data_IF_366675502556
#
_entry.id   IF_366675502556
#
_cell.length_a   1.000
_cell.length_b   1.000
_cell.length_c   1.000
_cell.angle_alpha   90.00
_cell.angle_beta   90.00
_cell.angle_gamma   90.00
#
_symmetry.space_group_name_H-M   'P 1'
#
loop_
_entity.id
_entity.type
_entity.pdbx_description
1 polymer ?
#
# COMPACT_ATOMS: atom_id res chain seq x y z
N UNK A 1 -34.83 -1.05 -26.34
CA UNK A 1 -35.14 -2.47 -25.91
C UNK A 1 -33.90 -1.77 -24.52
N UNK A 2 -35.29 -1.58 -23.53
CA UNK A 2 -34.20 -1.81 -22.23
C UNK A 2 -34.36 -3.25 -21.69
N UNK A 3 -32.73 -3.12 -21.32
CA UNK A 3 -31.85 -5.04 -21.12
C UNK A 3 -32.52 -4.49 -19.67
N UNK A 4 -33.74 -5.40 -19.60
CA UNK A 4 -34.24 -6.16 -17.93
C UNK A 4 -33.08 -6.51 -17.52
N UNK A 5 -32.28 -5.80 -16.54
CA UNK A 5 -31.00 -6.50 -15.68
C UNK A 5 -32.30 -7.64 -14.66
N UNK A 6 -31.56 -9.04 -15.20
CA UNK A 6 -32.10 -10.17 -14.54
C UNK A 6 -31.93 -9.87 -12.97
N UNK A 7 -32.67 -9.87 -12.25
CA UNK A 7 -32.82 -9.47 -10.21
C UNK A 7 -31.26 -10.92 -9.78
N UNK A 8 -30.05 -10.37 -9.42
CA UNK A 8 -29.08 -11.15 -8.95
C UNK A 8 -29.91 -11.58 -7.83
N UNK A 9 -29.72 -12.67 -7.83
CA UNK A 9 -29.93 -13.56 -6.69
C UNK A 9 -29.33 -13.29 -4.93
N UNK A 10 -29.54 -13.60 -3.77
CA UNK A 10 -29.12 -13.44 -2.51
C UNK A 10 -27.51 -13.85 -2.82
N UNK A 11 -27.07 -15.22 -3.26
CA UNK A 11 -25.84 -16.06 -3.13
C UNK A 11 -25.16 -14.76 -4.48
N UNK A 12 -25.61 -14.65 -5.19
CA UNK A 12 -24.79 -13.74 -6.45
C UNK A 12 -24.48 -12.27 -5.87
N UNK A 13 -25.29 -11.88 -4.93
CA UNK A 13 -25.09 -10.24 -4.68
C UNK A 13 -24.58 -10.35 -3.54
N UNK A 14 -23.96 -11.08 -2.62
CA UNK A 14 -23.17 -11.68 -1.27
C UNK A 14 -21.61 -11.99 -2.01
N UNK A 15 -21.64 -13.02 -3.24
CA UNK A 15 -20.80 -13.11 -4.04
C UNK A 15 -19.86 -12.42 -4.82
N UNK A 16 -20.61 -11.44 -5.13
CA UNK A 16 -20.51 -9.65 -6.27
C UNK A 16 -19.56 -8.68 -5.13
N UNK A 17 -20.65 -8.72 -4.16
CA UNK A 17 -19.60 -7.92 -2.51
C UNK A 17 -18.52 -8.35 -1.87
N UNK A 18 -18.78 -9.20 -2.15
CA UNK A 18 -17.36 -9.76 -1.51
C UNK A 18 -16.12 -10.12 -2.71
N UNK A 19 -16.46 -9.70 -4.05
CA UNK A 19 -15.57 -9.83 -4.68
C UNK A 19 -14.87 -8.33 -4.76
N UNK A 20 -15.84 -7.56 -4.73
CA UNK A 20 -15.25 -6.17 -4.37
C UNK A 20 -14.80 -5.38 -2.91
N UNK A 21 -14.97 -6.27 -2.16
CA UNK A 21 -14.29 -5.89 -1.29
C UNK A 21 -13.31 -6.60 -0.82
N UNK A 22 -13.25 -7.59 -1.62
CA UNK A 22 -11.59 -8.39 -1.91
C UNK A 22 -10.98 -7.79 -2.31
N UNK A 23 -11.12 -7.20 -3.34
CA UNK A 23 -10.28 -5.95 -4.81
C UNK A 23 -9.95 -4.68 -3.98
N UNK A 24 -10.88 -4.03 -3.23
CA UNK A 24 -10.53 -2.83 -2.26
C UNK A 24 -9.63 -3.14 -1.23
N UNK A 25 -9.80 -4.34 -0.27
CA UNK A 25 -9.36 -4.56 1.09
C UNK A 25 -7.32 -4.98 0.33
N UNK A 26 -7.20 -5.47 -0.79
CA UNK A 26 -6.18 -6.25 -1.32
C UNK A 26 -5.45 -4.87 -1.97
N UNK A 27 -5.98 -4.05 -2.28
CA UNK A 27 -4.98 -3.07 -2.65
C UNK A 27 -4.93 -1.33 -1.68
N UNK A 28 -5.39 -1.88 -0.90
CA UNK A 28 -4.72 -0.72 0.64
C UNK A 28 -6.25 0.24 0.54
N UNK A 29 -7.32 -0.19 0.55
CA UNK A 29 -8.52 0.46 0.63
C UNK A 29 -8.38 0.71 1.80
N UNK A 30 -9.26 1.16 2.91
CA UNK A 30 -9.59 1.40 4.31
C UNK A 30 -10.81 0.34 4.67
N UNK A 31 -10.78 -0.17 5.58
CA UNK A 31 -11.79 -0.62 5.97
C UNK A 31 -13.19 -0.27 6.00
N UNK A 32 -13.79 0.84 6.39
CA UNK A 32 -14.41 1.50 6.52
C UNK A 32 -15.18 1.45 5.36
N UNK A 33 -14.56 2.22 4.44
CA UNK A 33 -14.60 2.10 3.34
C UNK A 33 -15.06 0.76 2.75
N UNK A 34 -14.82 -0.53 2.89
CA UNK A 34 -14.60 -1.66 2.69
C UNK A 34 -16.14 -1.93 2.44
N UNK A 35 -16.36 -1.84 4.14
CA UNK A 35 -17.60 -2.04 4.86
C UNK A 35 -18.79 -1.31 4.17
N UNK A 36 -18.83 -0.15 3.87
CA UNK A 36 -19.20 1.04 2.95
C UNK A 36 -19.86 0.27 2.20
N UNK A 37 -18.88 -0.15 1.06
CA UNK A 37 -19.24 -0.41 -0.28
C UNK A 37 -19.78 -1.78 -0.33
N UNK A 38 -19.24 -2.74 0.46
CA UNK A 38 -20.40 -3.84 0.68
C UNK A 38 -21.62 -3.68 1.09
N UNK A 39 -22.23 -3.11 2.34
CA UNK A 39 -23.48 -2.94 2.43
C UNK A 39 -24.34 -2.31 1.88
N UNK A 40 -23.55 -1.47 1.09
CA UNK A 40 -24.36 -0.45 0.22
C UNK A 40 -24.47 -0.89 -0.96
N UNK A 41 -23.83 -1.96 -1.38
CA UNK A 41 -24.20 -3.01 -2.91
C UNK A 41 -25.08 -3.98 -2.41
N UNK A 42 -25.21 -4.51 -0.98
CA UNK A 42 -26.68 -5.50 -0.55
C UNK A 42 -27.83 -4.57 -0.33
N UNK A 43 -27.72 -3.35 0.03
CA UNK A 43 -29.36 -2.49 0.10
C UNK A 43 -29.50 -2.32 -1.27
N UNK A 44 -28.79 -2.06 -1.89
CA UNK A 44 -29.19 -1.11 -3.47
C UNK A 44 -29.53 -2.82 -4.24
N UNK A 45 -29.47 -3.85 -3.90
CA UNK A 45 -30.03 -5.09 -4.26
C UNK A 45 -31.31 -5.78 -3.65
N UNK A 46 -31.82 -5.07 -2.54
CA UNK A 46 -32.70 -5.20 -1.29
C UNK A 46 -32.52 -6.30 -0.12
N UNK A 47 -31.08 -6.57 -0.23
CA UNK A 47 -30.97 -7.34 1.04
C UNK A 47 -30.14 -6.40 2.15
N UNK A 48 -31.05 -6.27 3.14
CA UNK A 48 -30.77 -4.78 4.44
C UNK A 48 -30.39 -5.74 5.53
N UNK A 49 -30.07 -7.21 5.89
CA UNK A 49 -29.96 -8.17 6.56
C UNK A 49 -28.69 -8.57 6.89
N UNK A 50 -27.39 -8.08 6.10
CA UNK A 50 -26.44 -8.17 5.54
C UNK A 50 -25.38 -7.49 7.21
N UNK A 51 -24.66 -8.20 7.94
CA UNK A 51 -23.44 -7.29 8.63
C UNK A 51 -21.82 -7.84 7.86
N UNK A 52 -21.92 -7.07 7.70
CA UNK A 52 -20.26 -6.74 7.41
C UNK A 52 -19.05 -6.84 8.56
N UNK A 53 -18.35 -7.14 8.67
CA UNK A 53 -17.05 -6.83 9.45
C UNK A 53 -15.66 -7.16 8.80
N UNK A 54 -14.92 -6.18 8.82
CA UNK A 54 -13.94 -5.97 7.99
C UNK A 54 -12.55 -5.82 9.22
N UNK A 55 -11.60 -6.47 8.74
CA UNK A 55 -10.29 -6.02 9.32
C UNK A 55 -9.06 -5.85 8.15
N UNK A 56 -7.94 -5.73 7.99
CA UNK A 56 -7.18 -5.59 7.00
C UNK A 56 -6.71 -7.35 6.82
N UNK A 57 -6.82 -8.21 7.38
CA UNK A 57 -6.84 -9.57 6.96
C UNK A 57 -7.73 -10.60 6.88
N UNK A 58 -9.15 -10.13 6.67
CA UNK A 58 -10.27 -10.73 7.05
C UNK A 58 -11.48 -9.71 6.67
N UNK A 59 -11.86 -10.41 5.83
CA UNK A 59 -13.93 -10.21 5.40
C UNK A 59 -14.72 -11.54 6.17
N UNK A 60 -15.55 -10.62 6.92
CA UNK A 60 -16.79 -11.52 7.20
C UNK A 60 -17.99 -11.03 6.95
N UNK A 61 -18.80 -11.66 6.27
CA UNK A 61 -20.50 -11.41 5.70
C UNK A 61 -21.33 -12.28 6.24
N UNK A 62 -22.06 -11.84 6.95
CA UNK A 62 -22.87 -12.41 8.57
C UNK A 62 -24.39 -12.26 7.46
N UNK A 63 -25.40 -13.28 7.10
CA UNK A 63 -26.65 -12.94 6.94
C UNK A 63 -27.71 -14.08 7.79
N UNK A 64 -28.32 -12.67 7.94
CA UNK A 64 -29.23 -13.30 9.32
C UNK A 64 -30.32 -14.02 8.81
N UNK A 65 -31.22 -13.95 7.14
CA UNK A 65 -32.12 -14.78 6.63
C UNK A 65 -32.05 -15.89 6.32
N UNK A 66 -30.69 -15.99 5.93
CA UNK A 66 -29.97 -17.54 5.07
C UNK A 66 -29.83 -18.54 6.49
N UNK A 67 -30.60 -18.45 7.78
CA UNK A 67 -30.29 -19.11 8.45
C UNK A 67 -28.82 -19.56 9.63
N UNK A 68 -28.62 -17.76 8.79
CA UNK A 68 -27.15 -17.37 9.98
C UNK A 68 -25.89 -18.11 8.71
N UNK A 69 -26.06 -18.20 7.90
CA UNK A 69 -25.01 -18.19 6.67
C UNK A 69 -23.88 -17.65 6.74
N UNK A 70 -22.81 -17.36 7.12
CA UNK A 70 -21.34 -16.85 7.50
C UNK A 70 -20.01 -17.36 6.23
N UNK A 71 -19.94 -16.06 5.70
CA UNK A 71 -18.92 -16.39 4.49
C UNK A 71 -17.54 -15.73 5.16
N UNK A 72 -16.76 -16.38 5.56
CA UNK A 72 -15.47 -15.91 5.65
C UNK A 72 -14.20 -15.78 3.95
N UNK A 73 -13.32 -14.15 4.62
CA UNK A 73 -12.65 -14.28 3.20
C UNK A 73 -11.39 -13.63 3.18
N UNK A 74 -10.56 -14.53 3.89
CA UNK A 74 -8.63 -14.39 4.30
C UNK A 74 -8.23 -13.58 3.20
N UNK A 75 -7.63 -12.44 3.50
CA UNK A 75 -6.79 -11.84 2.64
C UNK A 75 -5.14 -11.83 3.40
N UNK A 76 -4.65 -12.29 2.25
CA UNK A 76 -2.69 -13.22 2.93
C UNK A 76 -2.28 -12.05 2.50
N UNK A 77 -2.31 -11.44 1.12
CA UNK A 77 -1.19 -10.56 0.47
C UNK A 77 -1.90 -9.49 0.43
N UNK A 78 -1.54 -7.62 0.52
CA UNK A 78 -1.94 -6.25 0.30
C UNK A 78 -0.89 -5.81 -0.52
N UNK A 79 -1.39 -4.75 -1.47
CA UNK A 79 -0.50 -4.24 -2.40
C UNK A 79 -1.19 -2.60 -2.03
N UNK A 80 -0.61 -1.77 -2.25
CA UNK A 80 -1.14 -0.20 -2.60
C UNK A 80 -1.23 -0.24 -4.33
N UNK A 81 -2.96 -0.15 -4.25
CA UNK A 81 -2.93 -0.05 -5.95
C UNK A 81 -4.21 1.16 -5.67
N UNK A 82 -4.09 2.50 -5.94
CA UNK A 82 -5.11 3.08 -5.75
C UNK A 82 -6.02 4.09 -7.35
N UNK A 83 -5.86 2.48 -8.36
CA UNK A 83 -6.44 3.05 -9.58
C UNK A 83 -7.66 1.47 -9.31
N UNK A 84 -7.26 0.58 -8.84
CA UNK A 84 -8.18 -0.43 -8.45
C UNK A 84 -8.88 -0.12 -7.31
N UNK A 85 -8.74 0.89 -6.55
CA UNK A 85 -9.53 1.59 -5.90
C UNK A 85 -10.82 2.23 -6.63
N UNK A 86 -10.28 3.41 -7.16
CA UNK A 86 -10.55 3.53 -8.13
C UNK A 86 -11.71 3.36 -8.90
N UNK A 87 -11.44 2.14 -9.65
CA UNK A 87 -12.38 1.46 -10.56
C UNK A 87 -13.17 0.83 -10.03
N UNK A 88 -13.01 -0.10 -8.85
CA UNK A 88 -14.00 -0.77 -8.05
C UNK A 88 -15.53 0.32 -7.57
N UNK A 89 -14.68 1.34 -6.96
CA UNK A 89 -15.32 2.33 -6.72
C UNK A 89 -16.38 3.04 -7.70
N UNK A 90 -15.94 3.22 -8.65
CA UNK A 90 -16.78 3.89 -9.91
C UNK A 90 -17.64 2.93 -10.50
N UNK A 91 -17.40 1.36 -10.47
CA UNK A 91 -18.54 0.13 -10.86
C UNK A 91 -19.25 -0.04 -9.33
N UNK A 92 -19.14 0.33 -8.35
CA UNK A 92 -20.09 -0.05 -7.40
C UNK A 92 -20.91 1.75 -7.72
N UNK A 93 -20.76 2.26 -7.69
CA UNK A 93 -21.59 3.72 -7.97
C UNK A 93 -22.33 3.52 -9.23
N UNK A 94 -21.95 2.98 -10.02
CA UNK A 94 -22.62 2.97 -11.64
C UNK A 94 -23.10 1.57 -11.83
N UNK A 95 -23.33 0.78 -11.25
CA UNK A 95 -24.14 -0.82 -11.23
C UNK A 95 -25.47 -0.65 -12.15
N UNK A 96 -26.24 1.03 -11.46
CA UNK A 96 -27.43 0.75 -12.12
C UNK A 96 -27.21 1.59 -13.60
N UNK A 97 -26.09 1.85 -14.35
CA UNK A 97 -26.33 2.01 -15.41
C UNK A 97 -25.22 1.31 -16.63
N UNK A 98 -24.95 0.07 -15.70
CA UNK A 98 -23.93 -1.15 -16.47
C UNK A 98 -24.92 -2.39 -15.79
N UNK A 99 -26.24 -2.94 -16.18
CA UNK A 99 -26.79 -3.92 -15.93
C UNK A 99 -25.56 -5.02 -16.80
N UNK A 100 -24.82 -5.93 -15.83
CA UNK A 100 -23.43 -6.59 -16.51
C UNK A 100 -24.35 -7.70 -15.82
N UNK A 101 -24.25 -8.74 -16.30
CA UNK A 101 -24.67 -10.28 -15.87
C UNK A 101 -23.98 -10.55 -14.54
N UNK A 102 -24.14 -11.65 -13.86
CA UNK A 102 -23.61 -11.86 -12.71
C UNK A 102 -22.08 -12.44 -13.03
N UNK A 103 -21.83 -13.84 -14.46
CA UNK A 103 -20.80 -14.03 -14.54
C UNK A 103 -19.85 -12.75 -15.17
N UNK A 104 -20.15 -11.64 -16.08
CA UNK A 104 -19.43 -10.97 -16.66
C UNK A 104 -19.22 -10.17 -15.62
N UNK A 105 -19.51 -10.02 -14.44
CA UNK A 105 -19.43 -8.77 -13.03
C UNK A 105 -18.19 -9.64 -12.16
N UNK A 106 -18.01 -11.03 -12.08
CA UNK A 106 -17.00 -11.70 -11.43
C UNK A 106 -15.91 -11.58 -12.39
N UNK A 107 -16.26 -11.46 -13.50
CA UNK A 107 -14.96 -11.74 -14.74
C UNK A 107 -14.33 -10.39 -14.60
N UNK A 108 -14.62 -9.30 -14.97
CA UNK A 108 -14.05 -7.83 -14.34
C UNK A 108 -13.86 -7.55 -12.99
N UNK A 109 -13.96 -7.93 -11.78
CA UNK A 109 -13.73 -8.23 -10.26
C UNK A 109 -12.28 -8.84 -10.64
N UNK A 110 -12.43 -10.13 -11.02
CA UNK A 110 -11.28 -10.88 -11.02
C UNK A 110 -9.79 -10.31 -11.97
N UNK A 111 -10.72 -9.34 -13.15
CA UNK A 111 -9.57 -8.71 -13.93
C UNK A 111 -8.72 -7.68 -13.10
N UNK A 112 -10.11 -6.71 -12.63
CA UNK A 112 -9.32 -6.03 -11.74
C UNK A 112 -8.22 -6.24 -10.40
N UNK A 113 -8.35 -7.21 -10.05
CA UNK A 113 -7.69 -8.03 -8.79
C UNK A 113 -6.48 -8.38 -9.56
N UNK A 114 -6.22 -8.59 -10.19
CA UNK A 114 -4.94 -9.19 -11.10
C UNK A 114 -4.55 -7.68 -12.10
N UNK A 115 -5.10 -6.80 -11.96
CA UNK A 115 -4.67 -5.60 -12.42
C UNK A 115 -3.20 -5.19 -12.22
N UNK A 116 -2.12 -5.25 -12.87
CA UNK A 116 -0.87 -4.87 -12.58
C UNK A 116 -0.56 -3.34 -12.10
N UNK A 117 -0.34 -2.94 -11.76
CA UNK A 117 -0.35 -1.06 -11.25
C UNK A 117 0.36 -0.30 -12.18
N UNK A 118 -0.19 0.80 -12.48
CA UNK A 118 -0.40 1.49 -13.99
C UNK A 118 0.84 2.13 -14.40
N UNK A 119 1.90 1.84 -13.46
CA UNK A 119 3.34 2.41 -13.65
C UNK A 119 4.07 1.05 -13.55
N UNK A 120 5.49 1.33 -14.75
CA UNK A 120 6.46 0.34 -14.92
C UNK A 120 7.32 0.85 -13.94
N UNK A 121 7.95 -0.09 -13.55
CA UNK A 121 8.94 -0.15 -12.44
C UNK A 121 10.39 1.64 -12.52
N UNK A 122 10.71 1.44 -13.78
CA UNK A 122 11.51 2.21 -13.79
C UNK A 122 10.98 4.02 -13.50
N UNK A 123 9.64 4.24 -13.91
CA UNK A 123 8.88 5.05 -13.47
C UNK A 123 8.89 5.22 -12.16
N UNK A 124 8.86 4.15 -11.30
CA UNK A 124 8.67 4.01 -9.90
C UNK A 124 9.77 4.22 -9.66
N UNK A 125 11.00 4.04 -9.93
CA UNK A 125 12.42 4.55 -9.29
C UNK A 125 12.60 5.76 -9.97
N UNK A 126 12.44 6.36 -10.73
CA UNK A 126 12.28 7.37 -11.26
C UNK A 126 11.90 8.70 -10.24
N UNK A 127 10.44 8.26 -10.07
CA UNK A 127 9.51 8.62 -9.18
C UNK A 127 10.37 8.94 -7.41
N UNK A 128 10.80 8.03 -7.22
CA UNK A 128 11.37 7.96 -6.20
C UNK A 128 12.59 8.80 -6.12
N UNK A 129 13.35 8.62 -6.92
CA UNK A 129 14.50 9.73 -7.01
C UNK A 129 14.25 11.01 -7.00
N UNK A 130 13.27 11.87 -7.88
CA UNK A 130 12.62 13.03 -7.84
C UNK A 130 11.74 13.46 -6.65
N UNK A 131 11.29 12.63 -5.66
CA UNK A 131 10.65 12.89 -4.75
C UNK A 131 11.81 13.03 -3.60
N UNK A 132 12.85 12.05 -3.78
CA UNK A 132 13.92 12.08 -2.89
C UNK A 132 14.96 13.39 -2.90
N UNK A 133 15.21 13.76 -3.89
CA UNK A 133 15.80 14.88 -4.53
C UNK A 133 15.01 16.31 -3.65
N UNK A 134 13.50 15.95 -3.88
CA UNK A 134 12.89 17.17 -3.46
C UNK A 134 12.39 17.87 -2.25
N UNK A 135 12.61 16.05 -1.07
CA UNK A 135 12.40 15.97 -0.28
C UNK A 135 14.04 16.87 1.01
N UNK A 136 15.04 16.43 -0.10
CA UNK A 136 15.96 16.83 0.68
C UNK A 136 15.81 18.44 0.61
N UNK A 137 15.38 19.11 -0.61
CA UNK A 137 15.74 20.32 -0.80
C UNK A 137 14.84 20.98 -0.10
N UNK A 138 13.46 20.62 0.63
CA UNK A 138 12.53 21.19 1.36
C UNK A 138 13.01 21.50 3.07
N UNK A 139 13.93 20.35 3.19
CA UNK A 139 14.36 20.03 4.36
C UNK A 139 15.86 21.07 4.78
N UNK A 140 16.34 21.95 3.63
CA UNK A 140 17.05 22.86 3.98
C UNK A 140 18.14 22.16 3.15
N UNK A 141 18.25 21.38 2.08
CA UNK A 141 19.36 20.91 1.46
C UNK A 141 20.16 21.69 0.41
N UNK A 142 21.31 21.74 0.12
CA UNK A 142 22.10 22.49 -1.04
C UNK A 142 22.08 21.54 -2.33
N UNK A 143 22.36 22.47 -3.48
CA UNK A 143 22.25 20.87 -4.87
C UNK A 143 22.92 20.61 -4.94
N UNK A 144 24.10 20.36 -3.82
CA UNK A 144 24.96 18.81 -4.04
C UNK A 144 23.95 17.52 -3.16
N UNK A 145 23.59 18.38 -1.61
CA UNK A 145 22.26 17.38 -1.31
C UNK A 145 21.31 16.89 -1.94
N UNK A 146 21.04 17.75 -2.91
CA UNK A 146 19.57 17.59 -3.62
C UNK A 146 20.38 16.46 -4.83
N UNK A 147 21.20 16.35 -5.68
CA UNK A 147 21.65 15.67 -6.09
C UNK A 147 21.82 14.01 -5.50
N UNK A 148 22.66 14.18 -4.75
CA UNK A 148 23.03 13.07 -4.10
C UNK A 148 21.85 12.40 -3.20
N UNK A 149 20.94 13.07 -3.10
CA UNK A 149 19.63 12.38 -2.47
C UNK A 149 18.60 11.77 -3.46
N UNK A 150 19.13 12.71 -4.75
CA UNK A 150 18.59 11.88 -6.34
C UNK A 150 18.98 10.52 -6.44
N UNK A 151 20.23 10.43 -6.25
CA UNK A 151 21.14 9.14 -6.82
C UNK A 151 20.67 8.25 -5.71
N UNK A 152 20.64 8.06 -4.47
CA UNK A 152 20.87 7.65 -3.29
C UNK A 152 19.22 7.03 -3.20
N UNK A 153 18.17 7.53 -3.12
CA UNK A 153 16.89 7.52 -3.25
C UNK A 153 15.95 6.98 -4.55
N UNK A 154 16.70 7.32 -6.18
CA UNK A 154 16.67 6.23 -7.21
C UNK A 154 17.22 4.75 -7.02
N UNK A 155 18.74 4.97 -6.60
CA UNK A 155 19.21 3.47 -6.36
C UNK A 155 18.90 2.29 -5.21
N UNK A 156 18.35 3.21 -3.94
CA UNK A 156 17.97 2.34 -3.37
C UNK A 156 16.45 2.02 -3.49
N UNK A 157 15.62 2.41 -4.82
CA UNK A 157 13.99 2.06 -4.84
C UNK A 157 14.71 0.39 -6.00
N UNK A 158 15.21 0.91 -7.24
CA UNK A 158 15.80 0.11 -7.64
C UNK A 158 16.30 -1.46 -6.90
N UNK A 159 17.30 -1.18 -5.77
CA UNK A 159 17.36 -2.56 -4.81
C UNK A 159 16.16 -3.14 -4.29
N UNK A 160 15.48 -2.62 -3.47
CA UNK A 160 14.28 -2.77 -3.27
C UNK A 160 13.28 -3.59 -4.08
N UNK A 161 13.06 -3.03 -5.21
CA UNK A 161 12.63 -3.64 -6.21
C UNK A 161 12.98 -5.16 -7.11
N UNK A 162 14.73 -5.26 -7.00
CA UNK A 162 15.11 -6.32 -6.85
C UNK A 162 15.20 -7.38 -6.21
N UNK A 163 15.22 -6.85 -4.91
CA UNK A 163 14.86 -7.97 -3.26
C UNK A 163 13.77 -8.29 -3.51
N UNK A 164 12.56 -7.66 -4.00
CA UNK A 164 11.13 -8.15 -4.00
C UNK A 164 11.15 -9.37 -5.08
N UNK A 165 11.44 -9.59 -6.07
CA UNK A 165 11.89 -10.96 -6.38
C UNK A 165 12.21 -12.00 -5.50
N UNK A 166 12.97 -11.69 -4.33
CA UNK A 166 13.06 -13.27 -3.90
C UNK A 166 12.35 -13.58 -2.76
N UNK A 167 11.02 -12.58 -2.68
CA UNK A 167 10.24 -12.58 -1.45
C UNK A 167 10.74 -12.86 -0.02
N UNK A 168 11.81 -11.96 0.30
CA UNK A 168 11.63 -11.88 2.10
C UNK A 168 10.70 -11.30 2.73
N UNK A 169 11.00 -11.60 3.79
CA UNK A 169 9.82 -10.50 4.76
C UNK A 169 9.71 -9.18 4.78
N UNK A 170 8.88 -8.76 4.47
CA UNK A 170 8.84 -6.91 4.43
C UNK A 170 9.78 -6.33 5.67
N UNK A 171 9.78 -6.93 6.92
CA UNK A 171 11.08 -6.45 7.63
C UNK A 171 12.58 -6.30 7.02
N UNK A 172 12.81 -7.54 6.11
CA UNK A 172 14.34 -7.41 5.34
C UNK A 172 14.37 -6.72 4.75
N UNK A 173 13.35 -6.33 3.74
CA UNK A 173 13.02 -5.88 2.45
C UNK A 173 13.52 -4.23 2.92
N UNK A 174 12.93 -4.07 3.62
CA UNK A 174 12.77 -2.24 4.33
C UNK A 174 14.10 -2.32 5.63
N UNK A 175 14.56 -3.10 6.11
CA UNK A 175 15.90 -3.10 6.59
C UNK A 175 17.20 -2.99 6.22
N UNK A 176 17.06 -3.92 4.60
CA UNK A 176 18.09 -3.67 3.42
C UNK A 176 17.86 -2.38 2.44
N UNK A 177 16.93 -1.65 2.46
CA UNK A 177 16.34 -0.57 1.36
C UNK A 177 17.36 0.51 3.21
N UNK A 178 16.75 0.67 4.28
CA UNK A 178 17.38 1.84 4.77
C UNK A 178 18.89 1.27 5.01
N UNK A 179 19.60 0.41 5.26
CA UNK A 179 20.96 0.07 5.15
C UNK A 179 21.52 0.75 3.95
N UNK A 180 20.84 0.09 2.43
CA UNK A 180 21.37 0.94 1.47
C UNK A 180 21.37 2.66 1.33
N UNK A 181 20.06 2.95 1.65
CA UNK A 181 20.01 4.70 1.70
C UNK A 181 21.21 5.16 3.16
N UNK A 182 21.63 4.43 4.14
CA UNK A 182 23.01 5.22 4.48
C UNK A 182 23.94 4.98 4.34
N UNK A 183 24.17 3.67 3.41
CA UNK A 183 25.67 3.33 2.95
C UNK A 183 25.99 4.24 1.88
N UNK A 184 24.55 4.58 0.65
CA UNK A 184 24.93 5.89 -0.46
C UNK A 184 25.19 6.66 -0.05
N UNK A 185 24.27 7.28 0.92
CA UNK A 185 24.45 8.61 1.86
C UNK A 185 25.87 8.97 1.99
N UNK A 186 26.41 8.22 2.53
CA UNK A 186 28.06 8.06 2.96
C UNK A 186 28.90 8.35 2.33
N UNK A 187 28.58 7.35 0.99
CA UNK A 187 29.66 7.48 -0.03
C UNK A 187 29.40 8.64 -0.92
N UNK A 188 28.29 9.27 -1.23
CA UNK A 188 28.30 10.56 -1.85
C UNK A 188 29.17 11.92 -0.85
N UNK A 189 28.79 11.59 0.56
CA UNK A 189 28.97 12.39 1.11
C UNK A 189 30.80 12.28 0.87
N UNK A 190 31.54 11.29 1.08
CA UNK A 190 32.77 11.02 1.09
C UNK A 190 33.37 11.55 -0.52
N UNK A 191 32.39 11.53 -1.45
CA UNK A 191 32.74 11.67 -3.04
C UNK A 191 32.94 13.72 -2.65
N UNK A 192 31.64 14.04 -1.92
CA UNK A 192 31.73 15.44 -2.45
C UNK A 192 31.56 15.83 -0.76
N UNK A 193 32.78 17.34 -0.31
CA UNK A 193 32.74 17.45 0.93
C UNK A 193 31.27 18.05 1.54
N UNK A 194 30.70 18.73 0.34
CA UNK A 194 29.77 19.64 0.10
C UNK A 194 28.44 19.11 0.75
N UNK A 195 28.10 18.09 0.63
CA UNK A 195 27.09 17.12 1.02
C UNK A 195 26.84 17.04 2.66
N UNK A 196 25.43 16.94 3.21
CA UNK A 196 25.29 17.05 4.52
C UNK A 196 24.45 15.96 4.40
N UNK A 197 25.09 14.66 5.20
CA UNK A 197 24.51 13.48 5.38
C UNK A 197 23.10 13.33 5.67
N UNK A 198 22.78 14.36 6.94
CA UNK A 198 21.08 14.32 7.43
C UNK A 198 20.34 14.80 6.20
N UNK A 199 20.31 15.73 5.51
CA UNK A 199 19.35 16.10 4.43
C UNK A 199 19.30 14.90 2.95
N UNK A 200 20.65 14.58 3.08
CA UNK A 200 20.56 13.31 1.98
C UNK A 200 19.98 12.07 2.25
N UNK A 201 20.15 11.59 3.43
CA UNK A 201 19.49 10.43 4.17
C UNK A 201 17.66 10.65 4.35
N UNK A 202 17.19 11.77 5.30
CA UNK A 202 15.70 12.03 5.58
C UNK A 202 14.88 12.05 3.93
N UNK A 203 15.82 13.10 2.77
CA UNK A 203 14.99 12.90 1.79
C UNK A 203 14.92 11.54 1.00
N UNK A 204 16.45 10.90 0.73
CA UNK A 204 16.07 9.69 0.21
C UNK A 204 15.20 8.31 1.02
N UNK A 205 14.71 8.80 2.54
CA UNK A 205 14.36 7.99 3.50
C UNK A 205 12.42 8.13 2.65
N UNK A 206 11.93 9.11 2.58
CA UNK A 206 10.82 9.95 2.50
C UNK A 206 9.93 9.25 1.62
N UNK A 207 10.15 8.36 0.31
CA UNK A 207 9.24 7.47 -0.46
C UNK A 207 9.38 6.12 0.14
N UNK A 208 10.09 5.32 1.24
CA UNK A 208 9.97 4.78 1.63
C UNK A 208 9.19 4.31 3.25
N UNK A 209 8.64 5.76 3.59
CA UNK A 209 7.99 5.79 4.64
C UNK A 209 6.51 5.12 4.16
N UNK A 210 5.78 3.97 5.06
CA UNK A 210 4.57 3.34 5.29
C UNK A 210 3.48 4.41 5.58
N UNK A 211 3.76 5.62 4.85
CA UNK A 211 2.51 6.82 4.85
C UNK A 211 1.26 5.95 4.82
N UNK A 212 0.55 5.68 3.74
CA UNK A 212 -0.38 4.87 3.49
C UNK A 212 -1.11 4.05 4.60
N UNK A 213 0.06 3.31 4.74
CA UNK A 213 -0.92 2.40 5.89
C UNK A 213 -1.14 3.42 7.62
N UNK A 214 -0.02 3.83 7.69
CA UNK A 214 -0.19 5.28 8.75
C UNK A 214 -1.34 5.93 8.66
N UNK A 215 -1.65 6.50 7.47
CA UNK A 215 -3.04 7.49 7.75
C UNK A 215 -4.16 6.77 6.99
N UNK A 216 -4.00 5.63 6.98
CA UNK A 216 -5.72 4.39 6.40
C UNK A 216 -5.86 3.92 8.82
N UNK A 217 -4.42 3.30 8.75
CA UNK A 217 -4.75 3.05 10.34
C UNK A 217 -5.25 4.14 11.24
N UNK A 218 -4.38 5.38 11.02
CA UNK A 218 -5.08 6.58 11.89
C UNK A 218 -6.86 6.93 11.63
N UNK A 219 -7.21 7.05 10.00
CA UNK A 219 -8.36 7.24 9.48
C UNK A 219 -9.45 5.92 10.24
N UNK A 220 -9.08 4.75 10.17
CA UNK A 220 -9.76 3.72 11.06
C UNK A 220 -10.32 3.72 12.21
N UNK A 221 -8.99 4.08 12.98
CA UNK A 221 -9.02 4.60 14.52
C UNK A 221 -10.33 5.83 14.67
N UNK A 222 -10.45 6.75 13.70
CA UNK A 222 -11.46 7.67 13.43
C UNK A 222 -12.67 6.87 13.18
N UNK A 223 -12.62 6.56 12.61
CA UNK A 223 -14.39 5.43 12.19
C UNK A 223 -14.75 4.83 13.43
N UNK A 224 -13.60 4.95 14.57
CA UNK A 224 -14.25 3.83 15.88
C UNK A 224 -13.29 2.17 15.90
N UNK A 225 -13.13 2.22 14.40
CA UNK A 225 -12.70 0.66 14.03
C UNK A 225 -10.87 0.59 14.62
N UNK A 226 -11.29 0.12 16.16
CA UNK A 226 -9.81 0.25 16.74
C UNK A 226 -9.12 -1.20 16.57
N UNK A 227 -9.71 -2.44 15.71
CA UNK A 227 -8.48 -3.24 15.67
C UNK A 227 -7.85 -3.23 14.24
N UNK A 228 -8.83 -2.52 13.36
CA UNK A 228 -7.99 -2.16 12.18
C UNK A 228 -6.58 -1.30 12.30
N UNK A 229 -7.57 -0.05 13.07
CA UNK A 229 -6.43 0.63 13.09
C UNK A 229 -5.24 0.23 13.91
N UNK A 230 -4.78 -0.30 14.96
CA UNK A 230 -4.18 -0.99 15.78
C UNK A 230 -3.46 -1.84 14.67
N UNK A 231 -3.95 -2.62 13.90
CA UNK A 231 -3.38 -3.61 12.67
C UNK A 231 -2.33 -2.43 11.90
N UNK A 232 -3.09 -1.65 11.94
CA UNK A 232 -2.17 -0.84 10.04
C UNK A 232 -1.32 0.02 10.86
N UNK A 233 -1.51 0.54 11.72
CA UNK A 233 -0.56 1.45 12.71
C UNK A 233 0.90 0.51 13.25
N UNK A 234 0.61 -0.80 13.83
CA UNK A 234 1.78 -1.60 14.26
C UNK A 234 2.32 -2.29 12.97
N UNK A 235 1.74 -2.61 11.86
CA UNK A 235 2.75 -2.33 10.81
C UNK A 235 3.43 -1.36 9.74
N UNK A 236 2.96 -0.27 10.16
CA UNK A 236 3.88 0.73 10.18
C UNK A 236 4.63 1.35 11.26
N UNK A 237 4.81 1.08 12.23
CA UNK A 237 5.52 1.05 12.75
C UNK A 237 6.53 0.09 12.29
N UNK A 238 6.41 -1.25 12.37
CA UNK A 238 7.64 -2.37 11.70
C UNK A 238 8.22 -1.57 11.20
N UNK A 239 7.48 -1.36 9.99
CA UNK A 239 8.14 -0.95 8.93
C UNK A 239 9.19 0.48 8.94
N UNK A 240 8.83 1.47 9.52
CA UNK A 240 9.40 2.36 9.55
C UNK A 240 10.70 1.55 10.72
N UNK A 241 10.48 0.67 11.70
CA UNK A 241 11.66 0.62 12.88
C UNK A 241 12.83 -0.24 11.73
N UNK A 242 12.26 -1.18 11.06
CA UNK A 242 13.17 -1.73 10.14
C UNK A 242 14.15 -1.08 9.58
N UNK A 243 13.57 -0.05 8.82
CA UNK A 243 14.48 0.74 7.63
C UNK A 243 15.42 1.87 8.92
N UNK A 244 14.93 2.08 9.96
CA UNK A 244 15.61 2.78 11.22
C UNK A 244 16.95 1.83 11.73
N UNK A 245 16.27 0.41 11.95
CA UNK A 245 17.77 -0.74 11.76
C UNK A 245 18.75 -0.50 10.71
N UNK A 246 18.17 -0.74 9.64
CA UNK A 246 19.35 -0.93 8.63
C UNK A 246 19.96 0.02 8.34
N UNK A 247 19.58 1.41 8.55
CA UNK A 247 20.26 3.18 8.41
C UNK A 247 21.28 2.57 9.57
N UNK A 248 20.63 2.75 10.58
CA UNK A 248 21.57 2.75 11.82
C UNK A 248 22.71 1.47 12.10
N UNK A 249 22.58 0.52 11.36
CA UNK A 249 23.53 -0.65 10.89
C UNK A 249 24.38 0.02 9.91
N UNK A 250 24.45 0.03 8.99
CA UNK A 250 24.87 1.39 7.79
C UNK A 250 26.33 2.47 8.26
N UNK A 251 25.57 3.27 9.14
CA UNK A 251 26.40 4.47 10.23
C UNK A 251 26.75 3.68 11.10
N UNK A 252 26.69 2.83 11.69
CA UNK A 252 27.66 2.18 13.08
C UNK A 252 28.72 1.25 12.47
N UNK A 253 29.09 0.66 10.93
CA UNK A 253 29.53 0.25 10.32
C UNK A 253 30.47 1.02 9.67
N UNK A 254 30.17 2.04 9.77
CA UNK A 254 30.97 3.58 8.76
C UNK A 254 31.61 3.79 9.66
N UNK A 255 31.22 4.48 11.15
CA UNK A 255 31.49 4.94 12.16
C UNK A 255 32.85 3.81 13.05
N UNK A 256 32.66 2.98 12.82
CA UNK A 256 33.73 2.17 13.62
C UNK A 256 34.98 1.41 12.48
N UNK A 257 34.55 1.67 11.21
CA UNK A 257 35.60 0.81 10.15
C UNK A 257 35.87 1.73 8.86
N UNK A 258 34.97 2.80 8.50
CA UNK A 258 35.15 3.71 7.72
C UNK A 258 36.73 4.57 7.74
N UNK A 259 37.07 4.87 8.83
CA UNK A 259 38.29 6.04 8.69
C UNK A 259 39.58 4.88 8.26
N UNK A 260 39.06 3.41 8.64
CA UNK A 260 40.15 2.73 8.09
C UNK A 260 40.58 2.12 6.62
N UNK A 261 39.45 2.40 5.94
CA UNK A 261 39.12 2.46 4.59
C UNK A 261 39.77 3.90 3.61
N UNK A 262 39.81 4.63 4.27
CA UNK A 262 40.37 6.06 3.40
C UNK A 262 41.87 6.68 4.17
N UNK A 263 42.24 6.04 5.36
CA UNK A 263 43.45 6.30 5.98
C UNK A 263 44.48 5.14 4.84
#
# INVERSE_FOLDING_TARGET
MELEAVPLSREQTLHIALGMGKALLKNGAETSRVEDTISRFCHTHGYHDIHVFVTPTVIILGDEESEGATIISRIRYRSTNLSVISAVNDFSYNLSRWPLNYKETLEYLEELRHKAPPYGEWRVCMASAISSAAFSAMLGGNSHDFIAAFITGGLSMVLLKQLGGYRPSAFWENALSGAAIGALAIFCCEMDGECTRTNIIVGALMPFLPGVAFTNGLRDYMAGDLISGNSRIAEAMLFATSIAIGLAFSLLVWYHWGWKLWA
#
